data_IF_036537794216
#
_entry.id   IF_036537794216
#
_cell.length_a   1.000
_cell.length_b   1.000
_cell.length_c   1.000
_cell.angle_alpha   90.00
_cell.angle_beta   90.00
_cell.angle_gamma   90.00
#
_symmetry.space_group_name_H-M   'P 1'
#
loop_
_entity.id
_entity.type
_entity.pdbx_description
1 polymer ?
#
# COMPACT_ATOMS: atom_id res chain seq x y z
N UNK A 1 -9.42 4.76 7.66
CA UNK A 1 -9.07 4.73 8.84
C UNK A 1 -7.37 5.36 9.30
N UNK A 2 -6.34 4.94 8.47
CA UNK A 2 -5.64 5.11 8.94
C UNK A 2 -4.95 6.93 8.44
N UNK A 3 -5.60 7.63 7.28
CA UNK A 3 -5.55 8.90 7.30
C UNK A 3 -6.30 9.80 8.77
N UNK A 4 -7.40 8.97 9.26
CA UNK A 4 -8.13 9.68 10.13
C UNK A 4 -7.12 9.52 11.38
N UNK A 5 -6.30 8.05 11.57
CA UNK A 5 -5.37 8.06 12.68
C UNK A 5 -4.03 9.20 12.34
N UNK A 6 -3.36 8.87 11.68
CA UNK A 6 -2.55 9.91 11.15
C UNK A 6 -2.80 11.64 11.36
N UNK A 7 -4.41 12.06 11.03
CA UNK A 7 -4.17 13.03 11.21
C UNK A 7 -5.19 13.75 12.80
N UNK A 8 -4.98 12.63 13.16
CA UNK A 8 -5.53 12.90 15.09
C UNK A 8 -3.87 12.38 15.84
N UNK A 9 -3.08 12.30 15.23
CA UNK A 9 -1.73 11.98 15.55
C UNK A 9 -1.46 12.30 17.16
N UNK A 10 -1.37 13.47 17.45
CA UNK A 10 -1.06 13.87 18.48
C UNK A 10 -1.84 14.31 19.93
N UNK A 11 -3.21 13.92 19.01
CA UNK A 11 -4.38 13.57 20.22
C UNK A 11 -4.30 12.08 20.56
N UNK A 12 -3.85 11.70 19.78
CA UNK A 12 -3.73 9.87 20.22
C UNK A 12 -2.28 9.83 21.03
N UNK A 13 -1.24 10.32 20.91
CA UNK A 13 -0.18 10.38 21.54
C UNK A 13 -0.87 10.95 23.14
N UNK A 14 -1.21 12.21 23.47
CA UNK A 14 -1.91 12.65 24.35
C UNK A 14 -2.51 11.74 25.21
N UNK A 15 -3.84 10.69 24.27
CA UNK A 15 -4.32 9.67 24.91
C UNK A 15 -3.65 8.82 25.80
N UNK A 16 -2.81 8.27 25.00
CA UNK A 16 -1.86 7.07 25.54
C UNK A 16 -0.98 7.75 26.37
N UNK A 17 -0.23 9.09 27.00
CA UNK A 17 -0.14 9.44 28.34
C UNK A 17 -1.12 9.66 29.54
N UNK A 18 -2.04 9.97 29.16
CA UNK A 18 -3.24 10.01 29.89
C UNK A 18 -3.73 8.41 30.29
N UNK A 19 -3.30 7.43 29.71
CA UNK A 19 -3.79 6.05 29.94
C UNK A 19 -2.41 5.31 30.79
N UNK A 20 -1.50 6.34 30.83
CA UNK A 20 -0.10 5.50 31.72
C UNK A 20 0.47 4.79 30.73
N UNK A 21 0.20 4.64 29.16
CA UNK A 21 1.20 3.92 28.46
C UNK A 21 2.24 4.51 27.52
N UNK A 22 3.26 4.74 28.37
CA UNK A 22 4.16 5.82 28.84
C UNK A 22 5.14 5.28 27.05
N UNK A 23 5.11 3.66 27.51
CA UNK A 23 6.26 3.13 26.39
C UNK A 23 5.52 3.03 24.94
N UNK A 24 4.27 2.92 24.91
CA UNK A 24 3.50 3.00 23.70
C UNK A 24 3.46 4.53 22.83
N UNK A 25 3.09 5.29 23.89
CA UNK A 25 3.22 7.13 22.92
C UNK A 25 4.46 7.37 23.27
N UNK A 26 6.01 6.53 23.67
CA UNK A 26 7.37 7.23 23.39
C UNK A 26 7.49 6.51 21.89
N UNK A 27 7.16 5.19 21.66
CA UNK A 27 6.96 4.38 20.58
C UNK A 27 6.48 5.06 19.24
N UNK A 28 4.98 5.37 19.29
CA UNK A 28 4.34 5.85 18.68
C UNK A 28 5.29 7.56 18.59
N UNK A 29 5.66 8.11 19.05
CA UNK A 29 6.10 9.49 18.50
C UNK A 29 7.59 9.76 17.73
N UNK A 30 8.27 8.05 18.00
CA UNK A 30 9.35 8.19 16.78
C UNK A 30 9.03 8.31 15.77
N UNK A 31 10.15 9.00 15.25
CA UNK A 31 9.87 9.75 13.63
C UNK A 31 9.71 8.47 12.58
N UNK A 32 10.62 7.62 12.64
CA UNK A 32 10.33 6.39 12.20
C UNK A 32 8.68 5.79 12.12
N UNK A 33 8.35 6.10 13.17
CA UNK A 33 6.83 5.29 13.44
C UNK A 33 5.88 6.61 12.88
N UNK A 34 6.00 7.13 12.97
CA UNK A 34 5.50 8.41 12.27
C UNK A 34 5.73 8.47 10.62
N UNK A 35 6.49 8.15 9.92
CA UNK A 35 6.64 8.40 8.68
C UNK A 35 5.80 6.83 8.13
N UNK A 36 6.40 5.64 8.86
CA UNK A 36 5.51 4.96 8.44
C UNK A 36 4.01 4.99 8.41
N UNK A 37 3.65 5.70 9.44
CA UNK A 37 2.14 5.86 9.98
C UNK A 37 1.42 6.86 8.69
N UNK A 38 2.45 7.82 8.05
CA UNK A 38 2.09 8.74 7.09
C UNK A 38 1.94 7.98 5.80
N UNK A 39 2.85 6.99 5.56
CA UNK A 39 3.00 6.61 4.46
C UNK A 39 2.18 5.60 3.63
N UNK A 40 1.84 4.64 5.33
CA UNK A 40 0.65 3.69 5.25
C UNK A 40 -0.43 3.94 4.83
N UNK A 41 -0.84 5.62 5.71
CA UNK A 41 -2.25 6.34 5.23
C UNK A 41 -1.79 6.66 3.75
N UNK A 42 -0.89 7.37 3.29
CA UNK A 42 -1.01 7.68 1.44
C UNK A 42 -1.05 6.24 0.77
N UNK A 43 -0.71 5.32 1.07
CA UNK A 43 -1.06 4.03 0.39
C UNK A 43 -2.26 3.11 0.36
N UNK A 44 -2.54 3.33 1.52
CA UNK A 44 -4.21 3.09 1.89
C UNK A 44 -5.19 3.88 1.20
N UNK A 45 -4.73 5.14 0.93
CA UNK A 45 -5.77 6.26 0.60
C UNK A 45 -5.57 5.96 -1.34
N UNK A 46 -4.52 5.37 -2.02
CA UNK A 46 -4.47 5.11 -3.18
C UNK A 46 -5.04 4.06 -3.58
N UNK A 47 -5.32 2.84 -2.73
CA UNK A 47 -6.56 1.51 -2.57
C UNK A 47 -7.50 1.51 -2.32
N UNK A 48 -7.90 2.91 -1.70
CA UNK A 48 -9.22 3.14 -1.20
C UNK A 48 -9.78 3.64 -2.99
N UNK A 49 -9.33 4.58 -3.44
CA UNK A 49 -9.31 5.07 -4.58
C UNK A 49 -9.42 3.86 -5.66
N UNK A 50 -8.78 3.06 -5.62
CA UNK A 50 -8.53 1.80 -6.52
C UNK A 50 -10.05 0.92 -6.06
N UNK A 51 -10.21 0.74 -4.89
CA UNK A 51 -11.74 0.15 -4.56
C UNK A 51 -12.54 0.54 -4.99
N UNK A 52 -12.66 1.83 -4.91
CA UNK A 52 -13.75 2.43 -4.94
C UNK A 52 -14.34 2.49 -6.42
N UNK A 53 -13.22 2.16 -7.50
CA UNK A 53 -13.28 2.79 -8.79
C UNK A 53 -14.15 1.46 -9.31
N UNK A 54 -13.50 0.14 -8.65
CA UNK A 54 -14.16 -1.13 -8.63
C UNK A 54 -15.09 -1.50 -8.07
N UNK A 55 -15.85 -0.70 -6.87
CA UNK A 55 -17.09 -1.02 -6.64
C UNK A 55 -18.24 -0.66 -7.40
N UNK A 56 -17.71 0.81 -8.58
CA UNK A 56 -18.91 1.39 -8.99
C UNK A 56 -20.13 1.03 -9.85
N UNK A 57 -21.67 0.82 -9.95
CA UNK A 57 -22.74 -0.04 -10.21
C UNK A 57 -22.22 -0.17 -12.20
N UNK A 58 -21.48 0.54 -12.69
CA UNK A 58 -21.40 0.60 -13.82
C UNK A 58 -20.21 0.20 -14.60
N UNK A 59 -19.52 -0.84 -13.74
CA UNK A 59 -18.08 -1.52 -13.80
C UNK A 59 -18.02 -2.45 -14.19
N UNK A 60 -17.36 -2.97 -15.77
CA UNK A 60 -17.66 -4.22 -16.53
C UNK A 60 -15.42 -4.33 -15.89
N UNK A 61 -15.69 -6.08 -16.71
CA UNK A 61 -14.28 -7.00 -16.14
C UNK A 61 -13.19 -6.35 -17.10
N UNK A 62 -13.51 -5.45 -18.28
CA UNK A 62 -12.38 -4.51 -18.62
C UNK A 62 -12.24 -3.19 -18.31
N UNK A 63 -12.92 -2.49 -17.63
CA UNK A 63 -13.07 -1.52 -16.83
C UNK A 63 -11.88 -1.47 -15.54
N UNK A 64 -12.53 -3.15 -15.10
CA UNK A 64 -12.00 -3.03 -13.41
C UNK A 64 -10.15 -3.43 -14.19
N UNK A 65 -9.86 -4.32 -15.37
CA UNK A 65 -8.50 -4.46 -15.32
C UNK A 65 -7.92 -3.45 -15.98
N UNK A 66 -8.56 -2.49 -16.30
CA UNK A 66 -7.63 -0.58 -17.02
C UNK A 66 -7.60 -0.32 -15.80
N UNK A 67 -8.55 -0.19 -14.17
CA UNK A 67 -8.02 0.71 -13.41
C UNK A 67 -6.98 -0.14 -12.44
N UNK A 68 -7.25 -1.70 -11.99
CA UNK A 68 -5.86 -2.65 -11.89
C UNK A 68 -4.48 -2.57 -12.36
N UNK A 69 -4.46 -2.43 -13.71
CA UNK A 69 -3.29 -1.79 -14.39
C UNK A 69 -2.81 -0.77 -14.49
N UNK A 70 -3.60 0.42 -14.15
CA UNK A 70 -3.11 1.77 -14.30
C UNK A 70 -2.62 2.13 -12.65
N UNK A 71 -3.38 1.65 -12.10
CA UNK A 71 -2.67 1.36 -10.47
C UNK A 71 -1.76 0.62 -10.38
N UNK A 72 -1.36 -0.53 -11.20
CA UNK A 72 0.55 -1.42 -11.37
C UNK A 72 1.14 -0.11 -11.65
N UNK A 73 0.90 0.56 -13.10
CA UNK A 73 1.68 1.21 -13.92
C UNK A 73 2.15 2.56 -12.70
N UNK A 74 1.16 3.05 -11.90
CA UNK A 74 0.85 4.13 -11.17
C UNK A 74 2.51 4.04 -10.14
N UNK A 75 2.08 2.77 -9.35
CA UNK A 75 2.97 2.41 -8.52
C UNK A 75 4.66 2.28 -8.77
N UNK A 76 4.92 1.26 -10.10
CA UNK A 76 5.98 1.10 -10.93
C UNK A 76 6.64 3.02 -11.36
N UNK A 77 5.57 3.60 -11.67
CA UNK A 77 6.26 4.97 -11.72
C UNK A 77 6.51 5.82 -10.49
N UNK A 78 6.02 5.55 -9.10
CA UNK A 78 6.35 6.27 -8.27
C UNK A 78 8.12 5.49 -7.67
N UNK A 79 7.60 4.30 -7.60
CA UNK A 79 8.93 3.59 -7.37
C UNK A 79 10.24 4.08 -8.13
N UNK A 80 10.00 3.98 -9.68
CA UNK A 80 11.05 4.54 -10.66
C UNK A 80 11.45 6.25 -10.08
N UNK A 81 10.50 6.75 -10.09
CA UNK A 81 10.67 8.16 -9.51
C UNK A 81 11.62 8.50 -7.68
N UNK A 82 11.37 7.43 -7.21
CA UNK A 82 12.18 7.52 -5.68
C UNK A 82 13.73 6.70 -5.77
N UNK A 83 13.41 5.95 -6.57
CA UNK A 83 14.67 5.21 -7.09
C UNK A 83 15.87 6.06 -7.66
N UNK A 84 15.39 7.14 -9.14
CA UNK A 84 15.93 8.29 -9.40
C UNK A 84 16.11 9.54 -8.16
N UNK A 85 15.32 9.64 -7.48
CA UNK A 85 15.59 10.72 -6.41
C UNK A 85 14.72 10.65 -4.90
N UNK A 86 15.98 9.38 -4.44
CA UNK A 86 15.67 9.40 -3.13
C UNK A 86 14.43 9.84 -2.39
N UNK A 87 14.71 11.63 -1.90
CA UNK A 87 13.64 12.43 -1.54
C UNK A 87 12.63 12.97 -2.38
N UNK A 88 12.30 12.24 -3.24
CA UNK A 88 11.16 12.48 -4.08
C UNK A 88 10.24 11.75 -3.74
N UNK A 89 9.70 12.50 -2.08
CA UNK A 89 7.89 12.12 -2.18
C UNK A 89 6.96 13.13 -2.01
N UNK A 90 6.94 13.40 -3.58
CA UNK A 90 5.75 14.48 -4.14
C UNK A 90 4.60 13.77 -4.02
N UNK A 91 4.55 12.17 -3.74
CA UNK A 91 3.31 11.19 -4.10
C UNK A 91 2.92 11.12 -2.96
N UNK A 92 3.18 11.56 -1.99
CA UNK A 92 2.96 11.09 -0.74
C UNK A 92 2.75 12.07 -0.15
N UNK A 93 1.58 12.45 -0.03
CA UNK A 93 1.40 14.01 0.64
C UNK A 93 1.24 13.87 1.94
N UNK A 94 0.86 13.05 2.74
CA UNK A 94 1.47 12.84 4.00
C UNK A 94 2.27 12.63 4.65
N UNK A 95 3.36 11.76 3.81
CA UNK A 95 4.76 12.02 3.90
C UNK A 95 5.70 12.86 3.38
N UNK A 96 5.45 14.04 2.68
CA UNK A 96 5.54 15.56 2.31
C UNK A 96 5.36 15.99 3.46
N UNK A 97 4.08 16.27 3.70
CA UNK A 97 3.39 16.96 4.47
C UNK A 97 4.06 17.06 6.39
N UNK A 98 4.58 15.84 6.42
CA UNK A 98 5.41 15.11 7.68
C UNK A 98 6.98 15.91 7.48
N UNK A 99 7.48 15.49 6.81
CA UNK A 99 8.78 16.12 6.48
C UNK A 99 9.11 17.51 6.20
N UNK A 100 8.41 18.08 5.60
CA UNK A 100 8.36 19.32 6.23
C UNK A 100 7.91 20.20 7.43
N UNK A 101 7.77 19.79 8.54
CA UNK A 101 7.25 19.88 9.68
C UNK A 101 8.65 20.10 10.12
N UNK A 102 8.81 21.54 10.58
CA UNK A 102 9.70 21.83 11.49
C UNK A 102 9.85 20.33 13.12
N UNK A 103 11.19 20.32 13.11
CA UNK A 103 11.49 19.26 14.37
C UNK A 103 11.51 17.95 13.80
N UNK A 104 11.14 17.12 12.51
CA UNK A 104 11.31 16.18 12.34
C UNK A 104 12.64 15.48 11.91
N UNK A 105 13.23 14.63 13.09
CA UNK A 105 14.63 14.41 12.73
C UNK A 105 14.52 13.29 11.37
N UNK A 106 15.50 13.08 10.83
CA UNK A 106 14.76 12.37 9.09
C UNK A 106 15.55 10.91 9.52
N UNK A 107 14.32 10.02 9.62
CA UNK A 107 15.08 8.75 9.38
C UNK A 107 15.14 7.91 8.48
N UNK A 108 16.44 6.92 9.11
CA UNK A 108 17.56 5.80 8.42
C UNK A 108 17.24 5.71 6.65
N UNK A 109 17.48 6.04 6.36
CA UNK A 109 16.75 5.94 4.58
C UNK A 109 16.84 3.97 4.17
N UNK A 110 17.82 3.36 4.78
CA UNK A 110 17.68 2.40 3.97
C UNK A 110 16.57 1.39 4.49
N UNK A 111 15.84 2.03 5.68
CA UNK A 111 14.88 0.70 6.39
C UNK A 111 13.37 0.98 5.47
N UNK A 112 13.19 2.73 5.33
CA UNK A 112 11.72 2.81 4.69
C UNK A 112 12.30 3.06 2.79
N UNK A 113 13.11 2.41 2.62
CA UNK A 113 13.57 1.80 0.97
C UNK A 113 12.97 0.27 1.04
N UNK A 114 13.82 -0.46 1.79
CA UNK A 114 13.77 -1.85 1.86
C UNK A 114 11.88 -2.04 2.39
N UNK A 115 11.28 -1.82 2.86
CA UNK A 115 10.22 -2.21 3.12
C UNK A 115 8.88 -1.99 1.98
N UNK A 116 9.62 -0.46 1.15
CA UNK A 116 8.89 0.04 0.13
C UNK A 116 8.39 -0.87 -1.01
N UNK A 117 10.03 -1.19 -1.15
CA UNK A 117 9.94 -2.15 -2.84
C UNK A 117 9.59 -4.08 -2.58
N UNK A 118 9.43 -4.30 -1.36
CA UNK A 118 8.82 -5.29 -0.77
C UNK A 118 7.05 -5.13 -1.41
N UNK A 119 6.01 -4.40 -1.31
CA UNK A 119 4.97 -4.26 -1.66
C UNK A 119 4.65 -4.19 -3.28
N UNK A 120 5.26 -4.34 -4.40
CA UNK A 120 5.40 -4.29 -5.73
C UNK A 120 5.47 -5.53 -6.12
N UNK A 121 5.58 -7.27 -5.74
CA UNK A 121 5.75 -8.35 -6.55
C UNK A 121 3.78 -8.77 -5.86
N UNK A 122 3.31 -8.59 -7.49
CA UNK A 122 2.23 -9.45 -7.98
C UNK A 122 3.01 -10.23 -8.65
N UNK A 123 2.03 -11.51 -8.23
CA UNK A 123 2.58 -13.13 -9.19
C UNK A 123 1.63 -12.65 -10.64
N UNK A 124 2.95 -12.83 -11.94
CA UNK A 124 2.54 -12.28 -12.90
C UNK A 124 1.77 -13.84 -13.44
N UNK A 125 1.66 -14.81 -13.27
CA UNK A 125 0.98 -15.96 -13.25
C UNK A 125 -0.33 -15.79 -12.68
N UNK A 126 -0.71 -15.23 -11.96
CA UNK A 126 -2.00 -14.33 -11.11
C UNK A 126 -2.43 -13.85 -12.16
N UNK A 127 -2.08 -12.84 -12.59
CA UNK A 127 -2.50 -11.32 -13.70
C UNK A 127 -2.73 -12.21 -15.01
N UNK A 128 -1.33 -13.07 -15.11
CA UNK A 128 -1.89 -13.67 -16.52
C UNK A 128 -3.41 -14.56 -16.62
N UNK A 129 -3.61 -15.21 -15.93
CA UNK A 129 -4.94 -15.91 -15.56
C UNK A 129 -6.12 -15.38 -15.78
N UNK A 130 -5.93 -13.31 -15.29
CA UNK A 130 -7.04 -12.60 -15.53
C UNK A 130 -7.08 -11.87 -16.81
N UNK A 131 -5.93 -12.38 -17.18
CA UNK A 131 -5.86 -11.55 -18.87
C UNK A 131 -5.85 -12.20 -20.43
N UNK A 132 -5.29 -13.26 -20.07
CA UNK A 132 -5.71 -14.26 -21.06
C UNK A 132 -5.92 -15.92 -20.45
N UNK A 133 -7.13 -15.97 -20.00
CA UNK A 133 -7.43 -17.02 -19.09
C UNK A 133 -7.24 -18.55 -19.89
N UNK A 134 -7.17 -18.69 -21.30
CA UNK A 134 -7.09 -19.77 -22.46
C UNK A 134 -5.91 -20.43 -22.48
N UNK A 135 -5.08 -18.91 -22.15
CA UNK A 135 -3.39 -19.23 -22.86
C UNK A 135 -2.00 -19.11 -21.87
N UNK A 136 -2.90 -19.26 -20.28
CA UNK A 136 -1.92 -19.32 -19.18
C UNK A 136 -1.98 -21.18 -18.50
N UNK A 137 -0.28 -21.42 -18.90
CA UNK A 137 -0.57 -22.70 -17.98
C UNK A 137 -0.49 -22.66 -17.06
N UNK A 138 -1.39 -23.55 -16.36
CA UNK A 138 -2.38 -23.72 -15.06
C UNK A 138 -1.12 -24.05 -14.16
N UNK A 139 0.06 -24.99 -14.68
CA UNK A 139 0.77 -25.48 -13.52
C UNK A 139 1.75 -24.13 -12.72
N UNK A 140 1.69 -22.91 -13.45
CA UNK A 140 2.23 -22.04 -12.29
C UNK A 140 1.15 -21.32 -11.79
N UNK A 141 0.02 -21.72 -11.35
CA UNK A 141 -0.65 -21.01 -10.54
C UNK A 141 -0.39 -21.51 -9.24
N UNK A 142 -0.32 -20.56 -8.16
CA UNK A 142 -0.57 -20.91 -6.62
C UNK A 142 -1.46 -21.84 -6.06
N UNK A 143 -0.68 -22.71 -5.31
CA UNK A 143 -1.35 -23.83 -5.31
C UNK A 143 -3.08 -24.10 -4.77
N UNK A 144 -3.70 -22.79 -4.20
CA UNK A 144 -5.05 -22.82 -4.10
C UNK A 144 -5.59 -23.33 -5.13
N UNK A 145 -5.43 -22.43 -6.44
CA UNK A 145 -6.51 -22.28 -7.79
C UNK A 145 -5.45 -23.78 -8.59
N UNK A 146 -4.86 -24.88 -7.94
CA UNK A 146 -4.61 -26.05 -8.49
C UNK A 146 -5.41 -26.68 -7.94
N UNK A 147 -6.18 -26.73 -7.10
CA UNK A 147 -7.12 -27.81 -6.47
C UNK A 147 -8.46 -27.96 -7.48
N UNK A 148 -8.39 -29.01 -8.09
CA UNK A 148 -9.41 -29.93 -9.43
C UNK A 148 -10.64 -29.63 -8.61
N UNK A 149 -11.72 -29.14 -9.39
CA UNK A 149 -12.89 -29.28 -8.82
C UNK A 149 -13.56 -30.01 -8.56
N UNK A 150 -13.79 -30.78 -7.16
CA UNK A 150 -14.32 -31.85 -6.53
C UNK A 150 -15.03 -32.49 -7.55
N UNK A 151 -14.92 -33.58 -7.94
CA UNK A 151 -15.29 -34.52 -8.99
C UNK A 151 -16.91 -34.78 -8.74
N UNK A 152 -17.48 -34.10 -10.07
CA UNK A 152 -19.41 -34.44 -9.88
C UNK A 152 -19.12 -35.74 -9.92
N UNK A 153 -19.09 -37.15 -9.37
CA UNK A 153 -19.14 -38.37 -9.53
C UNK A 153 -20.41 -38.42 -9.91
N UNK A 154 -20.67 -39.12 -10.66
CA UNK A 154 -22.24 -39.22 -11.49
C UNK A 154 -22.98 -40.86 -11.02
#
# INVERSE_FOLDING_TARGET
MLARLFELREEVVKFLENQKQNELSEDFKKPSAQAMLAYLSDIFDTLNNLNLKLQGGDSNIVKHRDAINMHIEKLRLWNRNISANPCNYSKFQKVSSLLDQEGFEEVEEADFHNQISNFNTMDENIYRLSTDPFNVDIQFLPGPLLRRGCGIET
#
